data_IF_427676520095
#
_entry.id   IF_427676520095
#
_cell.length_a   1.000
_cell.length_b   1.000
_cell.length_c   1.000
_cell.angle_alpha   90.00
_cell.angle_beta   90.00
_cell.angle_gamma   90.00
#
_symmetry.space_group_name_H-M   'P 1'
#
loop_
_entity.id
_entity.type
_entity.pdbx_description
1 polymer ?
#
# COMPACT_ATOMS: atom_id res chain seq x y z
N UNK A 1 -11.76 -0.48 10.66
CA UNK A 1 -10.41 0.87 11.41
C UNK A 1 -10.31 1.93 10.93
N UNK A 2 -9.74 2.07 9.73
CA UNK A 2 -9.84 3.09 8.68
C UNK A 2 -10.95 4.55 9.22
N UNK A 3 -12.22 3.95 9.33
CA UNK A 3 -13.30 5.01 9.35
C UNK A 3 -13.25 5.59 10.82
N UNK A 4 -12.11 5.14 11.55
CA UNK A 4 -12.45 5.37 12.96
C UNK A 4 -10.97 5.87 13.23
N UNK A 5 -9.68 5.62 12.97
CA UNK A 5 -8.78 5.90 13.29
C UNK A 5 -7.99 5.87 11.90
N UNK A 6 -7.37 6.89 11.42
CA UNK A 6 -6.49 6.97 10.08
C UNK A 6 -5.14 6.78 10.36
N UNK A 7 -4.50 5.95 11.43
CA UNK A 7 -3.44 5.95 11.86
C UNK A 7 -2.81 4.31 10.86
N UNK A 8 -2.30 4.09 9.91
CA UNK A 8 -2.27 2.70 9.32
C UNK A 8 -0.56 2.79 9.29
N UNK A 9 -0.19 1.07 9.04
CA UNK A 9 0.95 0.77 8.48
C UNK A 9 0.95 0.35 7.50
N UNK A 10 1.49 -0.07 6.29
CA UNK A 10 1.66 -0.79 4.99
C UNK A 10 2.80 -1.20 5.09
N UNK A 11 2.93 -2.90 4.41
CA UNK A 11 4.14 -3.15 3.96
C UNK A 11 4.07 -3.69 2.84
N UNK A 12 5.08 -4.17 2.07
CA UNK A 12 5.04 -4.34 0.70
C UNK A 12 6.12 -5.14 0.06
N UNK A 13 6.14 -6.46 -0.19
CA UNK A 13 7.24 -7.18 -0.43
C UNK A 13 7.03 -7.88 -1.11
N UNK A 14 7.82 -9.19 -2.05
CA UNK A 14 7.67 -10.26 -2.91
C UNK A 14 7.27 -12.01 -1.72
N UNK A 15 6.89 -12.68 -2.64
CA UNK A 15 7.09 -14.04 -1.74
C UNK A 15 8.67 -14.02 -1.82
N UNK A 16 9.26 -14.47 -0.66
CA UNK A 16 10.94 -15.24 -0.39
C UNK A 16 10.51 -16.32 0.39
N UNK A 17 11.09 -16.85 -0.32
CA UNK A 17 11.43 -18.50 0.27
C UNK A 17 12.09 -18.20 1.27
N UNK A 18 13.20 -17.70 1.27
CA UNK A 18 14.48 -17.56 2.82
C UNK A 18 13.75 -16.21 3.07
N UNK A 19 13.79 -16.37 4.38
CA UNK A 19 13.93 -15.01 5.32
C UNK A 19 14.65 -13.66 5.68
N UNK A 20 16.09 -14.45 4.97
CA UNK A 20 17.30 -13.76 5.19
C UNK A 20 17.52 -12.79 4.13
N UNK A 21 16.68 -13.28 3.21
CA UNK A 21 16.90 -12.05 1.51
C UNK A 21 15.36 -11.36 1.75
N UNK A 22 14.45 -11.39 3.00
CA UNK A 22 12.95 -10.22 2.70
C UNK A 22 14.12 -9.35 2.27
N UNK A 23 13.14 -8.33 1.35
CA UNK A 23 13.10 -7.34 0.66
C UNK A 23 11.79 -6.49 0.84
N UNK A 24 12.16 -5.17 1.07
CA UNK A 24 10.12 -4.50 1.06
C UNK A 24 9.97 -3.32 1.20
N UNK A 25 9.40 -2.34 1.46
CA UNK A 25 9.04 -1.36 1.80
C UNK A 25 8.33 -1.10 3.00
N UNK A 26 7.81 -0.83 3.98
CA UNK A 26 7.09 -0.41 5.14
C UNK A 26 7.14 0.70 5.42
N UNK A 27 5.87 1.49 5.61
CA UNK A 27 5.76 2.54 5.84
C UNK A 27 4.46 2.54 6.85
N UNK A 28 4.77 4.17 8.20
CA UNK A 28 3.75 4.37 8.57
C UNK A 28 3.56 5.47 7.91
N UNK A 29 2.12 5.68 8.67
CA UNK A 29 1.03 6.91 7.81
C UNK A 29 -0.09 7.66 8.14
N UNK A 30 -1.09 8.08 7.30
CA UNK A 30 -3.06 8.36 7.60
C UNK A 30 -3.02 7.85 6.28
N UNK A 31 -4.45 7.15 6.37
CA UNK A 31 -5.31 7.06 5.57
C UNK A 31 -6.85 7.10 5.55
N UNK A 32 -7.12 7.66 4.37
CA UNK A 32 -8.43 8.40 4.53
C UNK A 32 -9.18 7.53 3.19
N UNK A 33 -10.05 7.64 3.31
CA UNK A 33 -11.88 7.15 2.32
C UNK A 33 -11.99 8.18 1.62
N UNK A 34 -11.60 7.57 -0.11
CA UNK A 34 -11.92 8.76 -0.81
C UNK A 34 -13.52 8.42 -1.14
N UNK A 35 -13.55 9.32 -1.28
CA UNK A 35 -15.40 10.13 -1.51
C UNK A 35 -15.90 11.23 -2.05
N UNK A 36 -15.02 11.71 -3.34
CA UNK A 36 -15.40 12.53 -4.35
C UNK A 36 -15.31 11.68 -5.40
N UNK A 37 -16.35 11.70 -5.94
CA UNK A 37 -16.39 10.96 -7.65
C UNK A 37 -15.73 11.21 -8.08
N UNK A 38 -15.16 11.64 -8.40
CA UNK A 38 -13.88 12.27 -9.77
C UNK A 38 -12.70 11.49 -9.34
N UNK A 39 -12.63 11.91 -7.43
CA UNK A 39 -11.12 10.85 -7.45
C UNK A 39 -11.42 9.59 -7.42
N UNK A 40 -12.72 9.38 -6.74
CA UNK A 40 -12.74 7.36 -7.32
C UNK A 40 -12.82 7.19 -8.39
N UNK A 41 -13.60 7.39 -9.44
CA UNK A 41 -13.41 7.57 -11.39
C UNK A 41 -11.97 7.28 -11.67
N UNK A 42 -11.14 8.32 -11.15
CA UNK A 42 -9.63 8.21 -11.37
C UNK A 42 -8.88 7.28 -10.79
N UNK A 43 -9.14 6.93 -9.60
CA UNK A 43 -8.63 5.44 -9.00
C UNK A 43 -8.67 4.27 -9.49
N UNK A 44 -10.35 4.06 -9.88
CA UNK A 44 -10.70 2.82 -10.68
C UNK A 44 -10.40 2.23 -12.13
N UNK A 45 -10.20 3.94 -12.61
CA UNK A 45 -9.80 3.63 -13.86
C UNK A 45 -7.97 3.11 -13.97
N UNK A 46 -7.47 3.54 -12.44
CA UNK A 46 -5.89 2.92 -12.70
C UNK A 46 -6.19 2.18 -12.38
N UNK A 47 -6.69 1.23 -11.19
CA UNK A 47 -6.94 0.15 -10.76
C UNK A 47 -7.63 -1.00 -11.98
N UNK A 48 -8.40 -0.26 -13.11
CA UNK A 48 -8.63 -1.30 -14.29
C UNK A 48 -7.45 -1.50 -15.11
N UNK A 49 -6.95 -0.44 -15.60
CA UNK A 49 -5.74 -0.75 -16.63
C UNK A 49 -4.57 -1.18 -15.91
N UNK A 50 -4.31 -1.27 -14.30
CA UNK A 50 -3.69 -2.35 -13.48
C UNK A 50 -3.87 -3.88 -13.73
N UNK A 51 -5.05 -3.88 -13.69
CA UNK A 51 -5.56 -5.64 -13.36
C UNK A 51 -6.86 -5.82 -13.97
N UNK A 52 -7.13 -5.53 -15.57
CA UNK A 52 -7.92 -5.46 -16.20
C UNK A 52 -8.99 -7.31 -16.12
N UNK A 53 -8.83 -8.18 -15.49
CA UNK A 53 -9.35 -8.56 -15.60
C UNK A 53 -10.34 -8.74 -14.42
N UNK A 54 -10.23 -7.74 -13.43
CA UNK A 54 -11.73 -6.81 -12.12
C UNK A 54 -12.69 -6.02 -13.02
N UNK A 55 -12.45 -5.65 -14.39
CA UNK A 55 -13.72 -5.17 -14.59
C UNK A 55 -14.81 -6.74 -14.82
N UNK A 56 -14.45 -7.70 -15.04
CA UNK A 56 -15.91 -9.07 -14.77
C UNK A 56 -16.43 -8.78 -13.03
N UNK A 57 -15.91 -7.95 -12.17
CA UNK A 57 -16.73 -8.03 -11.11
C UNK A 57 -17.25 -6.50 -10.78
N UNK A 58 -18.24 -6.62 -9.69
CA UNK A 58 -18.73 -5.11 -9.21
C UNK A 58 -17.78 -4.36 -8.51
N UNK A 59 -17.67 -3.40 -9.00
CA UNK A 59 -16.72 -2.80 -8.45
C UNK A 59 -17.18 -1.45 -7.76
N UNK A 60 -18.39 -1.72 -7.89
CA UNK A 60 -19.51 -0.43 -7.29
C UNK A 60 -19.32 -0.65 -5.15
N UNK A 61 -18.51 -1.89 -5.37
CA UNK A 61 -18.10 -2.26 -3.69
C UNK A 61 -17.14 -2.36 -3.34
N UNK A 62 -16.07 -1.61 -4.27
CA UNK A 62 -15.13 -1.44 -3.59
C UNK A 62 -14.69 -0.21 -3.06
N UNK A 63 -13.80 -0.09 -1.75
CA UNK A 63 -13.43 1.50 -1.21
C UNK A 63 -12.44 1.47 -1.41
N UNK A 64 -11.97 2.52 -1.94
CA UNK A 64 -10.61 3.03 -2.20
C UNK A 64 -10.07 3.91 -0.95
N UNK A 65 -8.85 3.70 -0.70
CA UNK A 65 -8.18 4.79 0.49
C UNK A 65 -7.25 5.43 0.13
N UNK A 66 -6.94 6.13 0.56
CA UNK A 66 -5.31 7.44 -0.11
C UNK A 66 -4.94 7.07 0.73
N UNK A 67 -3.61 6.25 1.30
CA UNK A 67 -2.58 6.66 1.84
C UNK A 67 -1.32 7.67 2.27
N UNK A 68 -1.18 8.25 2.88
CA UNK A 68 -0.05 9.46 3.20
C UNK A 68 1.27 8.56 4.14
N UNK A 69 1.88 8.74 3.21
CA UNK A 69 2.88 8.37 4.45
C UNK A 69 3.53 9.29 4.94
N UNK A 70 4.04 9.01 6.06
CA UNK A 70 4.62 9.99 6.92
C UNK A 70 6.34 9.12 7.22
N UNK A 71 5.94 8.27 7.74
CA UNK A 71 7.80 7.68 7.90
C UNK A 71 7.71 6.38 6.48
N UNK A 72 8.69 6.24 5.90
CA UNK A 72 9.25 4.99 5.22
C UNK A 72 10.34 4.27 5.56
N UNK A 73 10.43 3.16 5.24
CA UNK A 73 11.52 2.10 5.93
C UNK A 73 12.08 1.07 4.07
N UNK A 74 13.26 1.07 4.16
CA UNK A 74 13.65 0.01 3.01
C UNK A 74 13.84 -1.26 4.03
N UNK A 75 13.17 -2.45 4.21
CA UNK A 75 14.10 -3.52 4.28
C UNK A 75 15.23 -4.64 3.81
N UNK A 76 15.92 -4.69 4.12
CA UNK A 76 17.20 -5.42 3.42
C UNK A 76 17.51 -6.63 4.64
N UNK A 77 17.26 -7.37 4.57
CA UNK A 77 17.77 -8.21 5.92
C UNK A 77 18.81 -9.40 5.20
N UNK A 78 19.31 -8.98 3.62
CA UNK A 78 20.72 -9.71 3.68
C UNK A 78 22.08 -8.66 4.29
N UNK A 79 21.63 -7.56 4.63
CA UNK A 79 22.14 -6.81 5.31
C UNK A 79 22.44 -7.07 7.36
N UNK A 80 21.40 -7.94 7.45
CA UNK A 80 21.45 -8.53 8.82
C UNK A 80 19.97 -8.86 9.27
N UNK A 81 19.48 -9.69 9.98
CA UNK A 81 17.39 -9.84 10.34
C UNK A 81 16.94 -8.69 10.81
N UNK A 82 15.89 -8.26 10.45
CA UNK A 82 15.28 -7.03 10.43
C UNK A 82 16.04 -5.44 10.10
N UNK A 83 17.26 -5.43 8.88
CA UNK A 83 17.63 -4.38 8.86
C UNK A 83 16.76 -3.82 8.22
N UNK A 84 16.55 -2.05 8.48
CA UNK A 84 15.49 -0.92 7.98
C UNK A 84 16.52 -0.21 7.74
N UNK A 85 16.41 0.17 6.80
CA UNK A 85 16.72 1.85 6.37
C UNK A 85 15.83 2.40 6.41
N UNK A 86 15.95 4.16 6.71
CA UNK A 86 14.71 4.85 6.60
C UNK A 86 14.94 5.89 5.49
N UNK A 87 13.83 5.52 4.24
CA UNK A 87 13.99 6.73 3.12
C UNK A 87 13.74 8.25 3.75
N UNK A 88 14.42 8.88 3.19
CA UNK A 88 14.23 10.14 3.51
C UNK A 88 13.51 11.18 1.98
N UNK A 89 12.74 11.42 2.72
CA UNK A 89 11.62 12.03 1.20
C UNK A 89 12.84 14.16 0.65
#
# INVERSE_FOLDING_TARGET
NIKFCEKVSLAIEEDYPDWMKIKGVQLGGSAEVLIKKEEIARVQKLYLDKFPFVANFPLSDIVFCQVTPKIIYFLDYEKGFDHRDIIEN
#
